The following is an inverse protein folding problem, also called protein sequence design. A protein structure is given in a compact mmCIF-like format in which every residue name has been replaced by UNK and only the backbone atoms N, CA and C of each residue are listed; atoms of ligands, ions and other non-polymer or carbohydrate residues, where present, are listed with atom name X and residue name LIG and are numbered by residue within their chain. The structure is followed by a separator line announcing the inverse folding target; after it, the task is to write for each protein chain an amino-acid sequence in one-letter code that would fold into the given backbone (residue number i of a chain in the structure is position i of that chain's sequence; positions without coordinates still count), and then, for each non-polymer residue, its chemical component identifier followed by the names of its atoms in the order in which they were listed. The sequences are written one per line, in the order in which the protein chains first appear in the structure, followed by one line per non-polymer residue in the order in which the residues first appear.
data_IF_684340515650
#
_entry.id   IF_684340515650
#
_cell.length_a   1.000
_cell.length_b   1.000
_cell.length_c   1.000
_cell.angle_alpha   90.00
_cell.angle_beta   90.00
_cell.angle_gamma   90.00
#
_symmetry.space_group_name_H-M   'P 1'
#
loop_
_entity.id
_entity.type
_entity.pdbx_description
1 polymer ?
#
# COMPACT_ATOMS: atom_id res chain seq x y z
N UNK A 1 -20.16 -70.72 46.16
CA UNK A 1 -19.75 -71.12 44.76
C UNK A 1 -19.09 -70.26 44.12
N UNK A 2 -17.98 -70.18 43.51
CA UNK A 2 -16.59 -69.29 42.86
C UNK A 2 -16.91 -67.86 42.79
N UNK A 3 -16.06 -67.15 43.19
CA UNK A 3 -14.66 -66.77 42.75
C UNK A 3 -14.52 -65.75 42.00
N UNK A 4 -13.17 -65.12 41.98
CA UNK A 4 -12.19 -63.85 40.85
C UNK A 4 -12.86 -62.96 40.57
N UNK A 5 -12.93 -61.60 40.78
CA UNK A 5 -11.69 -61.10 40.93
C UNK A 5 -11.34 -59.43 39.59
N UNK A 6 -11.35 -58.50 39.60
CA UNK A 6 -10.66 -57.44 39.55
C UNK A 6 -10.01 -56.97 38.47
N UNK A 7 -10.26 -56.18 37.44
CA UNK A 7 -9.10 -54.96 36.76
C UNK A 7 -9.67 -53.87 35.99
N UNK A 8 -9.73 -52.68 36.41
CA UNK A 8 -8.92 -51.57 36.44
C UNK A 8 -8.57 -51.13 34.81
N UNK A 9 -8.96 -49.53 35.20
CA UNK A 9 -8.33 -48.49 33.73
C UNK A 9 -8.94 -47.95 33.14
N UNK A 10 -8.53 -46.73 32.89
CA UNK A 10 -9.28 -45.31 32.08
C UNK A 10 -8.99 -45.68 30.52
N UNK A 11 -9.73 -45.14 29.82
CA UNK A 11 -9.61 -45.08 28.11
C UNK A 11 -9.47 -43.75 28.08
N UNK A 12 -8.06 -43.09 28.20
CA UNK A 12 -7.40 -42.54 27.04
C UNK A 12 -6.83 -42.87 25.58
N UNK A 13 -7.75 -42.64 24.52
CA UNK A 13 -7.42 -42.52 23.59
C UNK A 13 -6.24 -41.98 23.13
N UNK A 14 -5.07 -42.82 23.21
CA UNK A 14 -3.87 -42.34 22.24
C UNK A 14 -4.25 -42.64 20.75
N UNK A 15 -4.14 -41.43 19.68
CA UNK A 15 -3.92 -41.71 18.29
C UNK A 15 -2.84 -41.21 18.32
N UNK A 16 -1.99 -42.29 18.38
CA UNK A 16 -0.26 -42.14 17.91
C UNK A 16 0.00 -43.35 17.13
N UNK A 17 0.49 -43.40 15.86
CA UNK A 17 1.07 -44.02 14.76
C UNK A 17 0.46 -44.38 13.99
N UNK A 18 0.43 -43.26 12.50
CA UNK A 18 0.25 -43.50 11.43
C UNK A 18 1.90 -43.56 10.84
N UNK A 19 1.57 -44.44 9.63
CA UNK A 19 3.05 -44.55 9.36
C UNK A 19 4.21 -43.82 8.57
N UNK A 20 5.30 -43.85 9.03
CA UNK A 20 6.72 -42.74 8.10
C UNK A 20 6.31 -43.52 6.50
N UNK A 21 4.76 -42.65 5.94
CA UNK A 21 4.90 -42.66 4.37
C UNK A 21 5.83 -41.33 4.07
N UNK A 22 6.83 -41.41 3.50
CA UNK A 22 6.90 -40.01 2.57
C UNK A 22 6.39 -38.93 2.73
N UNK A 23 7.55 -37.90 3.46
CA UNK A 23 8.25 -36.48 2.96
C UNK A 23 6.13 -35.48 2.58
N UNK A 24 5.08 -35.95 3.14
CA UNK A 24 3.82 -35.50 2.80
C UNK A 24 3.71 -33.48 2.50
N UNK A 25 3.84 -33.35 1.35
CA UNK A 25 4.24 -31.84 1.55
C UNK A 25 2.92 -30.59 2.24
N UNK A 26 2.96 -30.69 3.16
CA UNK A 26 1.99 -29.91 3.92
C UNK A 26 1.50 -28.64 2.99
N UNK A 27 0.17 -28.05 2.90
CA UNK A 27 -0.31 -27.04 2.14
C UNK A 27 -1.14 -26.47 2.77
N UNK A 28 -1.48 -25.08 2.95
CA UNK A 28 -2.33 -23.95 3.69
C UNK A 28 -3.88 -24.21 3.00
N UNK A 29 -4.47 -24.63 3.84
CA UNK A 29 -5.97 -25.19 3.98
C UNK A 29 -6.63 -24.09 5.14
N UNK A 30 -8.02 -23.64 4.88
CA UNK A 30 -8.86 -22.78 5.36
C UNK A 30 -10.01 -23.71 6.15
N UNK A 31 -10.09 -24.09 7.69
CA UNK A 31 -11.14 -24.70 8.07
C UNK A 31 -11.99 -23.62 8.54
N UNK A 32 -13.04 -23.87 8.15
CA UNK A 32 -14.50 -22.88 8.26
C UNK A 32 -15.58 -23.89 9.16
N UNK A 33 -15.96 -22.90 10.07
CA UNK A 33 -16.70 -23.46 11.45
C UNK A 33 -17.70 -22.48 11.72
N UNK A 34 -18.14 -21.52 11.20
CA UNK A 34 -19.66 -20.79 10.69
C UNK A 34 -19.63 -19.89 11.58
N UNK A 35 -20.84 -19.30 12.22
CA UNK A 35 -20.97 -18.40 13.33
C UNK A 35 -19.87 -18.44 14.64
N UNK A 36 -19.83 -17.43 15.20
CA UNK A 36 -18.76 -17.27 16.41
C UNK A 36 -20.23 -18.06 17.39
N UNK A 37 -19.58 -19.27 18.37
CA UNK A 37 -20.20 -19.19 18.86
C UNK A 37 -19.99 -18.53 20.52
N UNK A 38 -19.07 -17.59 20.56
CA UNK A 38 -18.28 -16.75 21.63
C UNK A 38 -18.75 -15.01 21.05
N UNK A 39 -19.01 -14.06 21.61
CA UNK A 39 -18.72 -12.62 21.32
C UNK A 39 -17.49 -12.59 21.40
N UNK A 40 -16.90 -12.61 22.93
CA UNK A 40 -15.18 -12.59 22.89
C UNK A 40 -14.22 -13.17 22.32
N UNK A 41 -13.25 -12.59 21.34
CA UNK A 41 -12.23 -13.18 20.48
C UNK A 41 -11.31 -14.15 21.27
N UNK A 42 -11.06 -14.09 22.05
CA UNK A 42 -10.21 -14.80 23.01
C UNK A 42 -11.05 -16.23 22.93
N UNK A 43 -12.10 -16.28 23.83
CA UNK A 43 -12.89 -17.76 23.17
C UNK A 43 -13.16 -18.38 22.53
N UNK A 44 -13.20 -17.44 20.81
CA UNK A 44 -13.33 -17.90 19.84
C UNK A 44 -11.99 -18.50 19.13
N UNK A 45 -11.13 -17.92 19.59
CA UNK A 45 -9.60 -18.51 19.46
C UNK A 45 -9.26 -19.69 20.62
N UNK A 46 -9.68 -19.34 21.57
CA UNK A 46 -9.28 -20.49 22.52
C UNK A 46 -10.13 -22.11 22.05
N UNK A 47 -11.34 -21.77 21.60
CA UNK A 47 -12.03 -23.05 20.61
C UNK A 47 -10.96 -23.68 18.82
N UNK A 48 -10.91 -23.04 18.51
CA UNK A 48 -9.87 -23.29 17.19
C UNK A 48 -8.78 -23.72 17.68
N UNK A 49 -8.04 -23.90 19.14
CA UNK A 49 -6.69 -24.48 19.62
C UNK A 49 -7.45 -26.17 20.12
N UNK A 50 -8.48 -26.35 20.37
CA UNK A 50 -9.44 -27.26 20.58
C UNK A 50 -9.01 -28.30 20.09
N UNK A 51 -9.09 -27.79 18.73
CA UNK A 51 -8.82 -28.29 17.19
C UNK A 51 -7.47 -28.54 16.66
N UNK A 52 -6.89 -27.47 17.06
CA UNK A 52 -5.53 -27.37 16.37
C UNK A 52 -4.41 -26.78 16.82
N UNK A 53 -3.54 -27.35 17.76
CA UNK A 53 -2.72 -26.22 18.72
C UNK A 53 -1.79 -25.55 17.63
N UNK A 54 -1.63 -25.48 16.79
CA UNK A 54 -0.79 -24.96 15.67
C UNK A 54 -1.55 -24.32 14.48
N UNK A 55 -1.90 -23.38 14.31
CA UNK A 55 -2.87 -22.59 13.60
C UNK A 55 -1.92 -21.16 13.15
N UNK A 56 -2.52 -20.78 11.89
CA UNK A 56 -1.64 -20.24 11.39
C UNK A 56 -1.82 -18.89 11.37
N UNK A 57 -3.66 -18.95 11.55
CA UNK A 57 -4.10 -18.06 11.38
C UNK A 57 -5.83 -17.95 11.79
N UNK A 58 -6.37 -17.26 12.91
CA UNK A 58 -7.64 -17.06 13.64
C UNK A 58 -8.70 -16.42 13.13
N UNK A 59 -9.39 -16.76 12.09
CA UNK A 59 -10.57 -15.78 12.10
C UNK A 59 -12.09 -15.76 13.15
N UNK A 60 -11.78 -15.00 13.69
CA UNK A 60 -12.52 -14.64 15.06
C UNK A 60 -13.50 -13.36 15.49
N UNK A 61 -13.95 -12.61 14.74
CA UNK A 61 -14.31 -11.33 14.81
C UNK A 61 -15.86 -11.24 14.26
N UNK A 62 -15.74 -12.00 12.78
CA UNK A 62 -17.39 -11.81 11.98
C UNK A 62 -17.51 -13.57 11.81
N UNK A 63 -16.97 -14.53 11.70
CA UNK A 63 -16.90 -15.98 12.22
C UNK A 63 -16.35 -16.46 12.82
N UNK A 64 -15.83 -17.78 13.18
CA UNK A 64 -15.14 -19.08 13.58
C UNK A 64 -14.63 -19.92 12.55
N UNK A 65 -13.05 -19.38 12.67
CA UNK A 65 -12.48 -20.68 12.04
C UNK A 65 -10.71 -20.72 11.42
N UNK A 66 -10.47 -21.04 11.08
CA UNK A 66 -8.70 -20.60 10.99
C UNK A 66 -8.47 -21.34 9.63
N UNK A 67 -6.63 -21.04 9.53
CA UNK A 67 -5.64 -20.99 8.45
C UNK A 67 -4.62 -22.30 8.83
N UNK A 68 -4.49 -23.10 8.38
CA UNK A 68 -3.24 -24.17 8.89
C UNK A 68 -2.55 -25.03 7.99
N UNK A 69 -1.02 -24.96 8.07
CA UNK A 69 -0.07 -25.68 7.13
C UNK A 69 -0.62 -26.76 7.42
N UNK A 70 -1.67 -28.06 6.82
CA UNK A 70 -1.86 -29.35 6.77
C UNK A 70 -1.14 -30.43 5.61
N UNK A 71 -1.29 -31.50 5.82
CA UNK A 71 -1.49 -32.72 4.96
C UNK A 71 -2.57 -32.80 4.45
N UNK A 72 -2.95 -33.24 3.35
CA UNK A 72 -3.94 -34.31 2.93
C UNK A 72 -5.00 -35.24 3.87
N UNK A 73 -4.60 -36.16 4.82
CA UNK A 73 -4.69 -37.11 5.65
C UNK A 73 -5.45 -35.75 6.94
N UNK A 74 -4.59 -34.89 7.56
CA UNK A 74 -4.85 -33.89 8.61
C UNK A 74 -5.78 -32.74 7.71
N UNK A 75 -6.11 -33.03 6.99
CA UNK A 75 -7.11 -32.01 6.44
C UNK A 75 -8.47 -32.96 6.42
N UNK A 76 -8.30 -33.63 5.77
CA UNK A 76 -9.51 -35.47 5.93
C UNK A 76 -10.04 -35.34 7.34
N UNK A 77 -9.08 -35.46 8.19
CA UNK A 77 -9.33 -35.71 9.70
C UNK A 77 -10.20 -34.59 10.81
N UNK A 78 -9.95 -33.08 9.93
CA UNK A 78 -10.10 -31.99 10.55
C UNK A 78 -11.10 -31.80 10.14
N UNK A 79 -11.52 -31.92 8.82
CA UNK A 79 -13.28 -31.84 7.95
C UNK A 79 -13.99 -32.75 8.75
N UNK A 80 -13.85 -33.99 9.84
CA UNK A 80 -14.93 -34.55 10.76
C UNK A 80 -15.10 -34.20 11.93
N UNK A 81 -14.90 -32.84 12.29
CA UNK A 81 -14.98 -32.51 13.74
C UNK A 81 -16.40 -31.82 13.13
N UNK A 82 -17.50 -31.94 14.44
CA UNK A 82 -18.51 -31.31 14.32
C UNK A 82 -18.78 -30.08 14.18
N UNK A 83 -17.96 -29.34 14.65
CA UNK A 83 -17.78 -27.54 14.84
C UNK A 83 -17.55 -26.90 13.27
N UNK A 84 -16.84 -28.19 12.06
CA UNK A 84 -15.87 -27.72 11.35
C UNK A 84 -17.17 -28.28 9.80
N UNK A 85 -17.15 -26.88 9.50
CA UNK A 85 -18.56 -26.53 8.45
C UNK A 85 -17.60 -26.94 6.75
N UNK A 86 -16.73 -26.29 6.76
CA UNK A 86 -15.72 -26.78 5.25
C UNK A 86 -14.20 -26.30 5.45
N UNK A 87 -13.56 -27.80 4.78
CA UNK A 87 -12.03 -27.83 4.91
C UNK A 87 -11.51 -26.92 3.53
N UNK A 88 -10.84 -26.46 2.95
CA UNK A 88 -10.66 -25.93 1.95
C UNK A 88 -9.25 -25.89 1.69
N UNK A 89 -9.02 -26.10 0.80
CA UNK A 89 -7.18 -25.65 0.55
C UNK A 89 -7.32 -24.67 -0.31
N UNK A 90 -6.45 -23.43 0.42
CA UNK A 90 -5.98 -22.08 -0.01
C UNK A 90 -6.15 -21.90 -1.35
N UNK A 91 -6.90 -21.07 -1.84
CA UNK A 91 -6.55 -20.62 -3.34
C UNK A 91 -6.29 -19.27 -3.85
N UNK A 92 -5.43 -18.88 -4.23
CA UNK A 92 -5.03 -17.46 -5.06
C UNK A 92 -6.04 -16.99 -5.92
N UNK A 93 -6.35 -15.98 -5.35
CA UNK A 93 -7.27 -15.13 -6.69
C UNK A 93 -6.43 -14.03 -7.52
N UNK A 94 -6.82 -13.75 -8.69
CA UNK A 94 -6.35 -12.67 -9.23
C UNK A 94 -6.66 -11.00 -8.96
N UNK A 95 -5.87 -10.18 -9.00
CA UNK A 95 -6.42 -8.91 -8.41
C UNK A 95 -5.87 -7.62 -9.26
N UNK A 96 -6.44 -6.41 -9.12
CA UNK A 96 -6.02 -5.40 -10.52
C UNK A 96 -6.60 -4.04 -9.80
N UNK A 97 -5.60 -3.02 -10.10
CA UNK A 97 -4.49 -2.04 -8.43
C UNK A 97 -4.95 -3.17 -7.48
N UNK A 98 -3.76 -3.17 -7.26
CA UNK A 98 -3.88 -4.88 -6.52
C UNK A 98 -5.26 -4.97 -5.17
N UNK A 99 -5.41 -3.66 -4.95
CA UNK A 99 -6.90 -3.86 -4.11
C UNK A 99 -7.62 -2.36 -4.15
N UNK A 100 -6.74 -0.84 -4.88
CA UNK A 100 -8.00 0.04 -4.41
C UNK A 100 -8.83 0.50 -5.36
N UNK A 101 -8.61 0.27 -6.27
CA UNK A 101 -10.31 0.52 -7.16
C UNK A 101 -11.04 -0.98 -7.38
N UNK A 102 -10.47 -2.03 -6.96
CA UNK A 102 -11.60 -2.82 -6.96
C UNK A 102 -12.53 -2.69 -4.99
N UNK A 103 -11.74 -2.25 -4.06
CA UNK A 103 -12.35 -1.67 -2.92
C UNK A 103 -13.27 -0.68 -2.92
N UNK A 104 -13.06 -0.03 -3.97
CA UNK A 104 -14.05 1.22 -4.69
C UNK A 104 -15.27 0.71 -5.40
N UNK A 105 -15.37 -0.84 -5.70
CA UNK A 105 -16.47 -1.78 -6.14
C UNK A 105 -16.19 -0.81 -7.99
N UNK A 106 -14.74 -0.20 -8.19
CA UNK A 106 -14.11 -0.04 -9.58
C UNK A 106 -13.80 -1.06 -10.68
N UNK A 107 -14.48 -2.96 -11.03
CA UNK A 107 -13.96 -3.90 -11.03
C UNK A 107 -13.65 -3.68 -12.68
N UNK A 108 -12.90 -3.94 -13.10
CA UNK A 108 -13.13 -4.52 -14.41
C UNK A 108 -13.82 -5.26 -15.30
N UNK A 109 -13.87 -6.06 -14.69
CA UNK A 109 -14.25 -7.06 -15.23
C UNK A 109 -15.63 -7.63 -14.78
N UNK A 110 -16.69 -6.33 -14.25
CA UNK A 110 -17.99 -6.24 -14.19
C UNK A 110 -19.45 -7.32 -15.33
N UNK A 111 -20.49 -7.70 -15.66
CA UNK A 111 -20.85 -8.43 -16.46
C UNK A 111 -21.57 -7.86 -17.03
N UNK A 112 -21.99 -7.78 -18.59
CA UNK A 112 -22.17 -6.99 -19.55
C UNK A 112 -23.53 -6.38 -19.35
N UNK A 113 -24.47 -7.21 -18.24
CA UNK A 113 -25.70 -7.00 -18.05
C UNK A 113 -26.38 -5.33 -17.40
N UNK A 114 -24.87 -5.35 -16.46
CA UNK A 114 -24.94 -3.88 -15.74
C UNK A 114 -23.54 -3.38 -15.99
N UNK A 115 -23.30 -2.29 -16.76
CA UNK A 115 -21.68 -1.29 -17.36
C UNK A 115 -21.63 -0.90 -16.20
N UNK A 116 -20.56 -1.10 -15.39
CA UNK A 116 -20.51 0.28 -14.37
C UNK A 116 -19.38 1.68 -15.07
N UNK A 117 -19.29 2.36 -13.88
CA UNK A 117 -18.86 3.69 -14.33
C UNK A 117 -17.84 3.84 -14.98
N UNK A 118 -16.64 2.59 -14.51
CA UNK A 118 -15.55 2.94 -15.87
C UNK A 118 -16.06 2.44 -17.22
N UNK A 119 -16.94 1.41 -17.48
CA UNK A 119 -17.46 1.25 -18.91
C UNK A 119 -18.16 2.28 -19.33
N UNK A 120 -19.08 3.39 -18.65
CA UNK A 120 -20.11 4.17 -19.06
C UNK A 120 -19.42 5.31 -19.57
N UNK A 121 -18.04 5.62 -18.73
CA UNK A 121 -16.98 6.69 -18.93
C UNK A 121 -15.92 5.98 -20.10
N UNK A 122 -16.10 5.14 -20.71
CA UNK A 122 -14.97 4.67 -21.17
C UNK A 122 -13.76 4.79 -21.03
N UNK A 123 -13.63 4.12 -19.92
CA UNK A 123 -12.17 4.49 -19.33
C UNK A 123 -11.48 5.46 -19.43
N UNK A 124 -12.33 6.71 -19.28
CA UNK A 124 -11.74 7.94 -19.43
C UNK A 124 -10.87 8.55 -21.29
N UNK A 125 -11.08 7.56 -22.09
CA UNK A 125 -10.78 7.53 -23.44
C UNK A 125 -10.96 9.18 -23.90
N UNK A 126 -10.02 9.63 -24.31
CA UNK A 126 -9.44 11.55 -24.81
C UNK A 126 -9.82 12.55 -24.16
N UNK A 127 -10.36 11.66 -22.32
CA UNK A 127 -9.60 12.89 -20.92
C UNK A 127 -8.40 13.15 -21.19
N UNK A 128 -7.86 14.31 -20.84
CA UNK A 128 -7.02 14.96 -20.96
C UNK A 128 -7.00 15.31 -18.95
N UNK A 129 -5.57 14.39 -18.25
CA UNK A 129 -5.50 14.63 -16.62
C UNK A 129 -4.16 15.96 -17.04
N UNK A 130 -3.94 17.03 -16.52
CA UNK A 130 -3.01 17.64 -16.05
C UNK A 130 -2.11 17.45 -14.59
N UNK A 131 -1.37 16.55 -14.67
CA UNK A 131 -0.23 16.38 -13.63
C UNK A 131 0.47 17.35 -12.91
N UNK A 132 0.39 18.01 -12.14
CA UNK A 132 1.37 19.26 -11.66
C UNK A 132 1.80 18.37 -10.16
N UNK A 133 3.40 17.99 -10.28
CA UNK A 133 4.36 17.31 -9.53
C UNK A 133 6.22 17.16 -9.73
N UNK A 134 6.10 16.29 -9.12
CA UNK A 134 7.98 15.73 -9.38
C UNK A 134 8.01 15.46 -10.56
N UNK A 135 7.35 15.00 -11.48
CA UNK A 135 7.56 15.11 -13.29
C UNK A 135 7.00 13.44 -13.32
N UNK A 136 7.86 13.21 -14.66
CA UNK A 136 7.72 11.54 -14.84
C UNK A 136 8.40 10.27 -15.10
N UNK A 137 8.60 9.49 -14.75
CA UNK A 137 9.11 8.35 -15.46
C UNK A 137 8.41 7.74 -17.19
N UNK A 138 8.87 8.38 -17.95
CA UNK A 138 8.01 7.82 -19.09
C UNK A 138 8.35 6.22 -19.73
N UNK A 139 8.95 5.78 -19.19
CA UNK A 139 9.78 4.16 -19.51
C UNK A 139 8.78 3.18 -18.50
N UNK A 140 7.87 3.71 -18.04
CA UNK A 140 7.17 2.87 -17.12
C UNK A 140 6.25 1.94 -18.21
N UNK A 141 5.80 0.76 -17.67
CA UNK A 141 4.91 -0.02 -18.39
C UNK A 141 3.26 0.75 -18.18
N UNK A 142 3.03 1.33 -16.90
CA UNK A 142 1.78 2.15 -16.79
C UNK A 142 1.59 2.89 -17.75
N UNK A 143 2.21 3.41 -18.78
CA UNK A 143 2.31 4.86 -19.38
C UNK A 143 2.35 3.89 -21.22
N UNK A 144 2.55 3.19 -20.90
CA UNK A 144 2.94 2.74 -22.77
C UNK A 144 1.63 3.26 -23.43
N UNK A 145 1.63 3.02 -24.76
CA UNK A 145 0.58 3.49 -25.45
C UNK A 145 -0.01 2.91 -26.69
N UNK A 146 -0.01 1.42 -26.52
CA UNK A 146 -0.73 1.03 -27.13
C UNK A 146 -2.06 0.20 -27.25
N UNK A 147 -2.61 0.55 -27.83
CA UNK A 147 -3.89 0.98 -28.70
C UNK A 147 -4.97 2.10 -28.50
N UNK A 148 -3.68 3.23 -27.93
CA UNK A 148 -4.32 4.12 -28.27
C UNK A 148 -4.35 5.13 -30.06
N UNK A 149 -5.41 5.65 -29.88
CA UNK A 149 -5.92 6.47 -31.04
C UNK A 149 -4.60 7.93 -31.17
N UNK A 150 -4.92 8.53 -32.53
CA UNK A 150 -4.29 9.68 -32.46
C UNK A 150 -4.31 10.56 -31.30
N UNK A 151 -3.14 11.56 -31.04
CA UNK A 151 -3.75 12.65 -29.83
C UNK A 151 -4.84 13.47 -30.35
N UNK A 152 -5.61 13.93 -29.63
CA UNK A 152 -6.96 14.66 -29.15
C UNK A 152 -6.24 16.27 -30.10
N UNK A 153 -6.83 16.54 -31.12
CA UNK A 153 -6.62 17.68 -32.18
C UNK A 153 -6.84 18.93 -31.14
N UNK A 154 -7.63 19.12 -30.02
CA UNK A 154 -7.88 20.17 -29.06
C UNK A 154 -6.86 20.36 -28.18
N UNK A 155 -5.70 19.32 -28.37
CA UNK A 155 -4.62 19.59 -27.58
C UNK A 155 -3.35 20.49 -27.77
N UNK A 156 -2.75 21.21 -27.10
CA UNK A 156 -1.74 22.36 -27.60
C UNK A 156 -0.46 22.14 -27.03
N UNK A 157 -0.52 21.35 -26.01
CA UNK A 157 0.65 20.65 -25.34
C UNK A 157 1.53 20.38 -26.07
N UNK A 158 2.91 20.32 -25.45
CA UNK A 158 4.30 20.01 -26.02
C UNK A 158 5.05 19.35 -25.33
N UNK A 159 5.88 18.36 -25.82
CA UNK A 159 6.80 17.30 -25.12
C UNK A 159 8.28 18.43 -24.86
N UNK A 160 8.47 18.88 -24.13
CA UNK A 160 9.39 20.22 -23.58
C UNK A 160 10.55 18.94 -23.51
N UNK A 161 11.86 18.79 -24.31
CA UNK A 161 13.42 18.14 -23.96
C UNK A 161 13.93 19.07 -23.01
N UNK A 162 14.84 18.13 -22.31
CA UNK A 162 16.00 18.55 -21.34
C UNK A 162 17.09 17.19 -20.98
N UNK A 163 17.73 17.12 -20.08
CA UNK A 163 17.95 16.08 -19.56
C UNK A 163 17.67 14.69 -19.56
N UNK A 164 18.32 13.76 -19.86
CA UNK A 164 17.37 12.63 -19.60
C UNK A 164 16.32 12.25 -20.48
N UNK A 165 15.60 13.21 -21.10
CA UNK A 165 14.03 13.63 -21.81
C UNK A 165 13.98 13.82 -23.30
N UNK A 166 13.90 13.17 -24.02
CA UNK A 166 13.85 13.40 -25.33
C UNK A 166 12.43 13.51 -26.15
N UNK A 167 12.44 14.23 -27.26
CA UNK A 167 10.86 14.05 -27.76
C UNK A 167 10.21 12.40 -27.91
N UNK A 168 10.69 11.99 -27.91
CA UNK A 168 10.01 10.33 -27.76
C UNK A 168 9.77 9.71 -26.17
N UNK A 169 10.07 10.82 -25.47
CA UNK A 169 9.63 10.47 -23.86
C UNK A 169 8.13 10.67 -23.92
N UNK A 170 7.11 11.44 -25.00
CA UNK A 170 6.05 11.26 -24.96
C UNK A 170 5.33 10.98 -25.87
N UNK A 171 4.41 10.17 -26.05
CA UNK A 171 3.76 9.08 -26.61
C UNK A 171 1.80 9.27 -27.10
N UNK A 172 1.06 8.25 -27.64
CA UNK A 172 -0.16 8.52 -27.36
C UNK A 172 -0.81 8.78 -26.01
N UNK A 173 0.08 8.28 -24.73
CA UNK A 173 -0.40 8.11 -23.15
C UNK A 173 0.16 9.45 -22.71
N UNK A 174 1.02 9.84 -22.43
CA UNK A 174 2.05 10.80 -21.96
C UNK A 174 1.82 11.59 -23.24
N UNK A 175 0.98 12.91 -23.68
CA UNK A 175 0.73 13.44 -24.71
C UNK A 175 1.81 15.18 -24.57
N UNK A 176 1.64 15.24 -23.70
CA UNK A 176 2.84 16.68 -23.09
C UNK A 176 3.31 16.29 -22.00
N UNK A 177 4.54 17.42 -21.66
CA UNK A 177 5.52 17.13 -20.37
C UNK A 177 6.56 18.55 -20.65
N UNK A 178 6.38 19.09 -19.41
CA UNK A 178 6.82 20.59 -19.27
C UNK A 178 7.45 20.22 -18.00
N UNK A 179 8.07 21.74 -17.71
CA UNK A 179 9.19 21.48 -16.69
C UNK A 179 9.15 23.19 -16.02
N UNK A 180 9.43 23.51 -14.79
CA UNK A 180 9.07 24.73 -14.39
C UNK A 180 10.56 24.71 -13.51
N UNK A 181 11.70 25.12 -13.82
CA UNK A 181 12.67 25.68 -13.42
C UNK A 181 13.54 26.94 -13.28
N UNK A 182 12.40 27.78 -13.05
CA UNK A 182 13.08 29.29 -12.98
C UNK A 182 12.84 29.44 -11.68
N UNK A 183 13.74 30.48 -10.90
CA UNK A 183 14.11 30.50 -9.59
C UNK A 183 14.38 29.43 -8.44
N UNK A 184 14.85 28.51 -9.40
CA UNK A 184 15.50 27.23 -8.41
C UNK A 184 17.04 27.58 -8.57
N UNK A 185 17.39 27.36 -7.10
CA UNK A 185 18.81 27.38 -6.86
C UNK A 185 19.44 26.16 -7.42
N UNK A 186 20.38 26.67 -7.71
CA UNK A 186 21.66 25.81 -8.78
C UNK A 186 22.25 24.95 -7.86
N UNK A 187 21.91 24.64 -6.33
CA UNK A 187 22.07 23.30 -5.66
C UNK A 187 21.08 22.82 -5.81
N UNK A 188 19.69 22.74 -6.35
CA UNK A 188 18.35 22.10 -5.95
C UNK A 188 18.42 21.95 -7.48
N UNK A 189 19.29 22.37 -8.28
CA UNK A 189 18.70 21.72 -9.75
C UNK A 189 19.54 20.70 -10.29
N UNK A 190 21.17 21.23 -9.57
CA UNK A 190 22.58 19.88 -9.61
C UNK A 190 21.47 18.51 -9.03
N UNK A 191 20.90 18.12 -7.95
CA UNK A 191 20.19 17.02 -8.03
C UNK A 191 18.88 16.76 -8.51
N UNK A 192 18.70 17.42 -9.93
CA UNK A 192 17.56 17.05 -10.22
C UNK A 192 17.89 17.08 -11.70
N UNK A 193 16.65 16.28 -12.51
CA UNK A 193 17.00 16.64 -13.70
C UNK A 193 15.75 17.68 -14.28
N UNK A 194 16.77 18.89 -14.82
CA UNK A 194 16.39 19.95 -15.51
C UNK A 194 15.76 19.42 -16.97
N UNK A 195 14.85 18.56 -16.53
CA UNK A 195 13.87 17.89 -17.98
C UNK A 195 12.39 17.36 -16.95
N UNK A 196 11.36 17.39 -17.84
CA UNK A 196 10.00 16.47 -16.89
C UNK A 196 10.25 14.86 -16.62
N UNK A 197 11.68 14.67 -16.39
CA UNK A 197 12.03 13.59 -15.99
C UNK A 197 11.40 13.55 -14.57
N UNK A 198 11.29 12.71 -13.62
CA UNK A 198 10.95 12.57 -12.03
C UNK A 198 12.01 11.45 -11.59
N UNK A 199 12.58 12.15 -10.69
CA UNK A 199 13.73 11.61 -9.79
C UNK A 199 13.36 11.36 -8.81
N UNK A 200 12.24 11.44 -8.06
CA UNK A 200 11.51 11.42 -6.92
C UNK A 200 10.68 10.20 -6.58
N UNK A 201 9.86 10.05 -7.55
CA UNK A 201 8.55 9.22 -8.00
C UNK A 201 7.82 9.50 -7.54
N UNK A 202 7.22 10.61 -7.18
CA UNK A 202 5.73 10.62 -6.18
C UNK A 202 4.69 11.07 -7.49
N UNK A 203 5.61 12.17 -8.82
CA UNK A 203 4.51 12.66 -9.57
C UNK A 203 4.47 11.27 -10.82
N UNK A 204 5.02 10.25 -10.63
CA UNK A 204 5.23 8.93 -11.50
C UNK A 204 4.35 7.98 -10.78
N UNK A 205 4.24 8.10 -9.56
CA UNK A 205 2.89 7.04 -8.63
C UNK A 205 1.91 7.94 -8.53
N UNK A 206 1.58 9.14 -8.60
CA UNK A 206 0.64 9.84 -8.70
C UNK A 206 -0.03 10.14 -10.35
N UNK A 207 0.72 10.07 -11.18
CA UNK A 207 -0.03 10.29 -12.64
C UNK A 207 -0.29 8.40 -13.05
N UNK A 208 0.41 7.13 -12.53
CA UNK A 208 -0.14 5.93 -12.56
C UNK A 208 -1.04 5.31 -11.74
N UNK A 209 -1.21 6.45 -10.54
CA UNK A 209 -3.05 6.28 -9.36
C UNK A 209 -4.05 6.58 -10.42
N UNK A 210 -3.71 7.73 -11.04
CA UNK A 210 -4.93 8.26 -12.12
C UNK A 210 -5.11 8.30 -13.47
N UNK A 211 -4.09 7.31 -14.15
CA UNK A 211 -4.23 7.15 -15.36
C UNK A 211 -3.69 6.12 -16.21
N UNK A 212 -3.07 5.38 -14.84
CA UNK A 212 -2.17 4.10 -15.50
C UNK A 212 -2.68 3.10 -15.98
N UNK A 213 -1.95 2.52 -16.79
CA UNK A 213 -2.70 1.64 -17.77
C UNK A 213 -2.72 0.14 -17.13
N UNK A 214 -3.50 -0.78 -17.47
CA UNK A 214 -3.91 -2.20 -16.73
C UNK A 214 -1.88 -2.90 -17.39
N UNK A 215 -1.33 -3.20 -15.44
CA UNK A 215 0.00 -3.55 -15.69
C UNK A 215 0.03 -4.84 -14.80
N UNK A 216 0.14 -6.22 -15.32
CA UNK A 216 -0.19 -7.48 -14.81
C UNK A 216 1.57 -8.49 -14.04
N UNK A 217 1.16 -8.25 -13.07
CA UNK A 217 1.97 -8.81 -11.89
C UNK A 217 3.14 -8.49 -11.54
N UNK A 218 2.83 -6.73 -10.55
CA UNK A 218 3.37 -5.72 -10.33
C UNK A 218 3.22 -6.52 -8.33
N UNK A 219 4.78 -6.06 -7.71
CA UNK A 219 4.36 -5.55 -7.12
C UNK A 219 5.77 -5.20 -5.93
N UNK A 220 5.20 -4.91 -4.93
CA UNK A 220 6.23 -4.49 -4.20
C UNK A 220 7.17 -5.62 -3.08
N UNK A 221 8.35 -5.78 -3.73
CA UNK A 221 8.83 -6.68 -3.33
C UNK A 221 7.99 -8.73 -2.93
N UNK A 222 7.27 -7.90 -3.80
CA UNK A 222 6.25 -9.51 -3.25
C UNK A 222 4.72 -9.00 -2.71
N UNK A 223 5.14 -8.01 -1.98
CA UNK A 223 4.17 -6.90 -1.42
C UNK A 223 3.26 -6.86 -2.43
N UNK A 224 1.79 -6.77 -2.09
CA UNK A 224 0.72 -6.20 -2.44
C UNK A 224 0.63 -6.95 -4.48
N UNK A 225 0.90 -7.94 -4.45
CA UNK A 225 1.37 -8.58 -5.70
C UNK A 225 -0.35 -8.90 -6.58
N UNK A 226 -0.20 -8.71 -8.07
CA UNK A 226 -1.32 -8.51 -8.50
C UNK A 226 -1.18 -7.71 -9.72
N UNK A 227 -2.17 -7.19 -10.54
CA UNK A 227 -2.18 -6.08 -11.46
C UNK A 227 -2.45 -4.80 -11.00
N UNK A 228 -1.90 -3.57 -11.48
CA UNK A 228 -1.82 -1.86 -11.79
C UNK A 228 -2.56 -1.72 -12.41
N UNK A 229 -3.15 -0.42 -12.32
CA UNK A 229 -3.92 0.10 -13.35
C UNK A 229 -4.63 1.66 -12.72
N UNK A 230 -5.11 2.56 -13.26
CA UNK A 230 -5.33 4.34 -12.89
C UNK A 230 -6.84 3.89 -12.45
N UNK A 231 -7.59 5.39 -12.56
CA UNK A 231 -8.96 5.25 -12.17
C UNK A 231 -9.48 5.66 -13.52
N UNK A 232 -8.85 5.95 -14.54
CA UNK A 232 -9.11 6.15 -16.00
C UNK A 232 -8.04 5.47 -16.55
N UNK A 233 -7.76 4.46 -16.94
CA UNK A 233 -7.03 3.66 -17.52
C UNK A 233 -6.83 4.67 -18.91
N UNK A 234 -7.55 4.80 -19.63
CA UNK A 234 -8.10 5.39 -21.11
C UNK A 234 -7.23 6.69 -21.57
N UNK A 235 -7.56 7.73 -19.89
CA UNK A 235 -6.89 8.95 -20.17
C UNK A 235 -5.50 9.35 -20.84
N UNK A 236 -5.51 10.59 -20.83
CA UNK A 236 -4.28 10.99 -21.45
C UNK A 236 -3.67 11.74 -20.84
N UNK A 237 -2.17 12.14 -20.43
CA UNK A 237 -1.24 12.93 -19.35
C UNK A 237 -0.87 13.96 -20.22
N UNK A 238 -0.73 14.74 -19.52
CA UNK A 238 0.07 16.29 -19.59
C UNK A 238 0.65 16.15 -17.99
N UNK A 239 1.93 16.30 -18.38
CA UNK A 239 2.54 16.09 -17.13
C UNK A 239 3.17 17.56 -16.96
N UNK A 240 3.42 18.82 -15.76
CA UNK A 240 4.00 19.79 -15.47
C UNK A 240 4.91 19.52 -13.86
N UNK A 241 6.19 19.59 -14.19
CA UNK A 241 7.34 19.13 -13.31
C UNK A 241 6.99 20.51 -12.63
N UNK A 242 6.68 21.05 -11.31
CA UNK A 242 6.77 22.11 -10.94
C UNK A 242 7.37 21.94 -9.23
N UNK A 243 8.10 20.14 -8.85
CA UNK A 243 7.96 20.39 -7.76
C UNK A 243 9.93 19.60 -8.05
N UNK A 244 10.67 19.98 -7.18
CA UNK A 244 11.62 19.57 -7.34
C UNK A 244 12.20 18.97 -5.75
N UNK A 245 13.32 18.30 -5.97
CA UNK A 245 13.89 17.51 -4.38
C UNK A 245 14.84 18.72 -3.89
N UNK A 246 14.62 18.73 -2.56
CA UNK A 246 15.17 20.22 -1.95
C UNK A 246 14.82 20.86 -1.98
N UNK A 247 14.06 21.58 -2.83
CA UNK A 247 13.29 23.40 -3.13
C UNK A 247 11.78 23.04 -3.25
N UNK A 248 11.20 21.82 -2.50
CA UNK A 248 9.83 21.73 -2.22
C UNK A 248 9.06 22.16 -4.51
N UNK A 249 7.68 22.51 -4.15
CA UNK A 249 6.58 23.46 -5.30
C UNK A 249 6.48 24.74 -5.25
N UNK A 250 7.39 25.34 -6.02
CA UNK A 250 7.08 26.84 -5.91
C UNK A 250 5.95 27.69 -6.30
N UNK A 251 5.33 28.44 -5.60
CA UNK A 251 4.05 29.65 -5.92
C UNK A 251 4.47 29.52 -7.62
N UNK A 252 5.21 30.03 -8.12
CA UNK A 252 5.45 30.68 -8.88
C UNK A 252 5.44 29.48 -10.51
N UNK A 253 5.84 28.48 -10.18
CA UNK A 253 6.01 27.29 -10.50
C UNK A 253 5.08 26.89 -10.80
N UNK A 254 4.27 26.57 -9.54
CA UNK A 254 2.90 25.94 -9.46
C UNK A 254 1.75 26.99 -10.56
N UNK A 255 1.91 28.16 -10.66
CA UNK A 255 1.29 29.23 -11.05
C UNK A 255 1.40 29.06 -12.69
N UNK A 256 2.62 28.99 -13.09
CA UNK A 256 3.18 28.65 -14.68
C UNK A 256 2.77 27.60 -15.15
N UNK A 257 2.70 26.65 -13.94
CA UNK A 257 1.95 25.30 -14.38
C UNK A 257 0.24 24.88 -15.05
N UNK A 258 -0.20 25.78 -13.83
CA UNK A 258 -1.73 25.94 -14.27
C UNK A 258 -2.15 26.45 -15.52
N UNK A 259 -1.42 27.75 -15.55
CA UNK A 259 -1.39 28.60 -16.34
C UNK A 259 -1.67 27.80 -17.97
N UNK A 260 -0.20 27.07 -18.34
CA UNK A 260 0.47 25.96 -19.61
C UNK A 260 -1.05 25.21 -19.70
N UNK A 261 -1.09 24.40 -18.42
CA UNK A 261 -2.38 23.42 -18.32
C UNK A 261 -3.80 23.59 -18.93
N UNK A 262 -4.16 25.10 -18.58
CA UNK A 262 -5.21 25.72 -19.23
C UNK A 262 -5.11 25.73 -20.53
N UNK A 263 -3.67 26.69 -21.33
CA UNK A 263 -3.45 26.78 -22.17
C UNK A 263 -4.14 25.65 -23.20
N UNK A 264 -2.88 24.02 -22.73
CA UNK A 264 -2.31 23.27 -23.39
C UNK A 264 -4.13 22.33 -23.85
N UNK A 265 -5.41 22.80 -22.66
CA UNK A 265 -6.42 22.33 -22.71
C UNK A 265 -6.83 21.21 -22.35
N UNK A 266 -6.16 20.87 -20.88
CA UNK A 266 -6.60 20.02 -19.90
C UNK A 266 -7.74 19.75 -19.29
N UNK A 267 -8.55 18.45 -19.03
CA UNK A 267 -10.31 18.96 -18.68
C UNK A 267 -10.19 18.48 -17.21
N UNK A 268 -9.44 17.93 -16.67
CA UNK A 268 -8.86 17.53 -14.87
C UNK A 268 -7.63 18.33 -14.94
N UNK A 269 -7.33 18.81 -13.69
CA UNK A 269 -6.13 19.11 -13.03
C UNK A 269 -5.93 18.15 -11.61
N UNK A 270 -4.94 17.87 -11.64
CA UNK A 270 -4.39 16.96 -10.74
C UNK A 270 -3.12 17.68 -9.73
N UNK A 271 -3.49 17.89 -8.02
CA UNK A 271 -2.21 18.46 -7.68
C UNK A 271 -1.93 17.81 -6.42
N UNK A 272 -0.99 17.17 -6.17
CA UNK A 272 -0.62 16.23 -4.85
C UNK A 272 0.07 16.81 -4.09
N UNK A 273 -0.23 18.59 -3.95
CA UNK A 273 0.74 19.33 -3.44
C UNK A 273 -0.16 20.11 -2.13
N UNK A 274 0.16 20.04 -0.83
CA UNK A 274 -0.46 20.71 0.23
C UNK A 274 0.67 21.65 1.09
N UNK A 275 -0.08 23.02 1.31
CA UNK A 275 0.87 24.00 2.16
C UNK A 275 1.26 24.86 0.87
N UNK A 276 0.67 25.25 -0.16
CA UNK A 276 0.71 25.81 -1.30
C UNK A 276 0.24 27.17 -1.17
N UNK A 277 0.37 28.18 -1.12
CA UNK A 277 -0.41 29.43 0.21
C UNK A 277 -2.11 30.16 -0.34
N UNK A 278 -2.09 29.81 0.71
CA UNK A 278 -3.76 30.75 0.81
C UNK A 278 -3.45 31.29 -0.72
N UNK A 279 -5.01 30.53 -1.55
CA UNK A 279 -5.67 31.51 -2.86
C UNK A 279 -4.23 31.52 -3.89
N UNK A 280 -4.51 30.07 -4.55
CA UNK A 280 -3.75 30.50 -6.20
C UNK A 280 -4.85 30.68 -7.28
N UNK A 281 -5.29 32.08 -7.42
CA UNK A 281 -6.22 32.39 -8.24
C UNK A 281 -6.01 32.11 -9.48
N UNK A 282 -4.92 31.46 -10.31
CA UNK A 282 -4.94 30.42 -11.21
C UNK A 282 -5.81 29.66 -11.41
N UNK A 283 -5.99 28.59 -10.10
CA UNK A 283 -7.39 27.63 -10.06
C UNK A 283 -8.56 27.82 -10.29
N UNK A 284 -8.88 29.37 -10.00
CA UNK A 284 -10.09 29.53 -10.40
C UNK A 284 -10.85 30.11 -11.71
N UNK A 285 -9.58 30.53 -12.42
CA UNK A 285 -9.19 30.70 -14.06
C UNK A 285 -9.16 29.44 -14.97
N UNK A 286 -8.94 28.42 -13.94
CA UNK A 286 -9.40 26.47 -14.49
C UNK A 286 -10.56 26.45 -14.71
N UNK A 287 -10.89 26.86 -13.22
CA UNK A 287 -12.69 26.24 -12.96
C UNK A 287 -13.52 27.19 -14.04
N UNK A 288 -13.49 28.48 -14.30
CA UNK A 288 -13.98 28.91 -14.85
C UNK A 288 -14.21 28.89 -16.53
N UNK A 289 -12.79 27.83 -17.00
CA UNK A 289 -13.18 27.62 -18.14
C UNK A 289 -13.40 26.37 -17.94
N UNK A 290 -14.35 25.72 -17.20
CA UNK A 290 -14.69 24.39 -17.37
C UNK A 290 -13.76 23.19 -16.77
N UNK A 291 -12.22 23.65 -16.29
CA UNK A 291 -11.46 22.65 -15.78
C UNK A 291 -11.60 22.43 -14.37
N UNK A 292 -11.80 20.99 -14.39
CA UNK A 292 -11.90 20.41 -12.32
C UNK A 292 -10.36 20.53 -12.08
N UNK A 293 -10.80 21.16 -10.49
CA UNK A 293 -9.29 20.96 -10.32
C UNK A 293 -9.32 20.50 -8.83
N UNK A 294 -8.14 19.36 -8.22
CA UNK A 294 -8.22 17.95 -7.95
C UNK A 294 -7.18 18.57 -6.84
N UNK A 295 -7.45 18.87 -5.21
CA UNK A 295 -6.06 18.77 -4.49
C UNK A 295 -6.14 17.64 -3.48
N UNK A 296 -5.00 17.31 -2.71
CA UNK A 296 -4.73 17.02 -1.43
C UNK A 296 -5.18 17.80 -0.26
N UNK A 297 -6.04 16.98 0.79
CA UNK A 297 -6.20 18.34 1.95
C UNK A 297 -4.51 18.02 2.73
N UNK A 298 -3.62 17.79 2.49
CA UNK A 298 -2.39 17.58 3.18
C UNK A 298 -2.23 16.22 4.26
N UNK A 299 -1.10 16.75 5.29
CA UNK A 299 -0.90 15.44 5.70
C UNK A 299 -0.22 15.50 7.39
N UNK A 300 -0.59 16.90 7.87
CA UNK A 300 -0.54 17.26 9.50
C UNK A 300 -1.41 16.93 10.10
N UNK A 301 -2.41 16.21 10.04
CA UNK A 301 -3.72 15.85 10.79
C UNK A 301 -2.71 14.84 11.74
N UNK A 302 -3.14 14.20 12.79
CA UNK A 302 -4.85 14.47 13.33
C UNK A 302 -5.18 15.45 14.04
N UNK A 303 -4.55 16.25 14.28
CA UNK A 303 -4.54 17.69 15.00
C UNK A 303 -5.63 18.52 14.08
N UNK A 304 -6.80 18.75 14.94
CA UNK A 304 -7.69 19.96 14.35
C UNK A 304 -7.13 21.39 13.62
N UNK A 305 -7.55 21.25 12.37
CA UNK A 305 -7.43 22.90 11.72
C UNK A 305 -5.83 22.88 10.93
N UNK A 306 -5.80 21.45 10.56
CA UNK A 306 -4.35 21.21 10.09
C UNK A 306 -4.65 20.99 8.12
N UNK A 307 -5.67 20.96 7.75
CA UNK A 307 -6.24 21.16 6.40
C UNK A 307 -6.20 22.00 5.64
N UNK A 308 -5.34 21.91 4.66
CA UNK A 308 -4.77 22.69 3.27
C UNK A 308 -5.91 22.67 1.88
N UNK A 309 -5.87 23.55 1.51
CA UNK A 309 -6.90 23.79 -0.11
C UNK A 309 -7.68 23.94 0.28
N UNK A 310 -8.10 24.73 1.01
CA UNK A 310 -9.58 24.75 1.63
C UNK A 310 -10.71 25.54 0.81
N UNK A 311 -10.06 25.77 -0.57
CA UNK A 311 -10.63 27.05 -1.59
C UNK A 311 -12.11 26.32 -2.51
N UNK A 312 -13.21 27.27 -2.21
CA UNK A 312 -14.76 26.37 -2.45
C UNK A 312 -14.66 26.11 -3.58
N UNK A 313 -14.35 26.33 -4.80
CA UNK A 313 -14.33 25.95 -5.97
C UNK A 313 -12.98 24.91 -6.59
N UNK A 314 -11.91 24.32 -5.55
CA UNK A 314 -11.47 23.21 -6.03
C UNK A 314 -12.22 21.81 -5.10
N UNK A 315 -11.66 20.68 -5.27
CA UNK A 315 -12.09 19.49 -5.06
C UNK A 315 -10.96 19.00 -3.98
N UNK A 316 -11.21 19.27 -2.41
CA UNK A 316 -9.67 19.05 -1.75
C UNK A 316 -10.22 17.73 -1.15
N UNK A 317 -9.10 16.65 -1.63
CA UNK A 317 -9.65 15.07 -1.10
C UNK A 317 -8.52 14.69 0.62
N UNK A 318 -9.22 14.09 1.40
CA UNK A 318 -8.64 13.45 2.46
C UNK A 318 -7.76 11.95 2.45
N UNK A 319 -7.34 11.34 3.00
CA UNK A 319 -6.91 10.18 2.64
C UNK A 319 -7.32 9.13 4.05
N UNK A 320 -8.04 8.44 3.61
CA UNK A 320 -8.68 7.23 4.03
C UNK A 320 -7.74 5.68 4.14
N UNK A 321 -7.90 4.45 5.04
CA UNK A 321 -7.35 3.13 4.77
C UNK A 321 -8.35 2.56 3.81
N UNK A 322 -7.79 1.35 3.25
CA UNK A 322 -8.10 0.75 2.66
C UNK A 322 -8.22 -0.47 3.19
N UNK A 323 -9.35 -1.61 3.39
CA UNK A 323 -9.29 -3.20 3.33
C UNK A 323 -8.12 -3.88 3.71
N UNK A 324 -6.85 -3.41 3.10
CA UNK A 324 -5.53 -4.15 2.87
C UNK A 324 -4.57 -3.69 3.82
N UNK A 325 -3.93 -4.55 4.50
CA UNK A 325 -3.37 -4.51 5.42
C UNK A 325 -1.39 -5.53 5.11
N UNK A 326 -0.71 -5.20 5.39
CA UNK A 326 0.83 -6.11 5.33
C UNK A 326 1.38 -6.59 6.69
N UNK A 327 0.33 -7.70 6.83
CA UNK A 327 0.64 -8.24 8.21
C UNK A 327 2.15 -8.77 8.39
N UNK A 328 3.14 -8.80 9.29
CA UNK A 328 3.67 -9.56 9.80
C UNK A 328 3.74 -10.31 11.34
N UNK A 329 4.49 -11.13 11.26
CA UNK A 329 4.62 -11.93 12.10
C UNK A 329 5.86 -11.89 12.88
N UNK A 330 5.48 -11.41 14.51
CA UNK A 330 6.78 -11.15 15.46
C UNK A 330 6.50 -12.58 16.50
N UNK A 331 7.50 -13.20 15.94
CA UNK A 331 7.92 -14.72 17.52
C UNK A 331 8.64 -14.28 18.28
N UNK A 332 8.51 -14.30 19.53
CA UNK A 332 9.19 -14.00 20.92
C UNK A 332 9.77 -15.52 21.24
N UNK A 333 10.87 -15.67 22.07
CA UNK A 333 11.41 -16.54 22.28
C UNK A 333 10.62 -17.22 23.26
N UNK A 334 9.26 -16.58 24.15
CA UNK A 334 8.47 -17.13 25.00
C UNK A 334 7.51 -17.99 24.34
N UNK A 335 7.59 -18.02 22.68
CA UNK A 335 6.46 -18.54 22.07
C UNK A 335 5.67 -18.00 21.80
N UNK A 336 5.21 -16.76 22.00
CA UNK A 336 3.75 -16.39 22.08
C UNK A 336 4.19 -15.29 20.65
N UNK A 337 3.20 -15.43 19.79
CA UNK A 337 3.13 -14.54 18.67
C UNK A 337 2.38 -13.04 18.63
N UNK A 338 3.27 -12.01 18.22
CA UNK A 338 2.66 -10.35 17.51
C UNK A 338 2.18 -10.80 16.43
N UNK A 339 1.12 -9.87 15.73
CA UNK A 339 0.84 -9.24 14.22
C UNK A 339 1.26 -7.99 14.77
N UNK A 340 2.62 -7.56 14.06
CA UNK A 340 2.71 -6.54 13.48
C UNK A 340 2.40 -6.18 12.19
N UNK A 341 2.55 -5.14 11.48
CA UNK A 341 2.48 -4.13 10.27
C UNK A 341 4.24 -4.20 9.95
N UNK A 342 4.14 -4.25 8.44
CA UNK A 342 5.38 -4.28 7.52
C UNK A 342 5.74 -4.18 6.23
N UNK A 343 6.68 -2.90 5.64
CA UNK A 343 6.70 -3.00 4.29
C UNK A 343 8.20 -3.69 4.16
N UNK A 344 8.76 -4.56 4.93
CA UNK A 344 10.23 -5.32 5.02
C UNK A 344 9.38 -6.97 4.07
N UNK A 345 9.78 -6.70 2.71
CA UNK A 345 9.95 -7.72 1.53
C UNK A 345 11.35 -8.72 1.91
N UNK A 346 11.88 -8.27 2.24
CA UNK A 346 13.55 -9.00 1.99
C UNK A 346 14.06 -9.60 3.47
N UNK A 347 12.80 -10.57 4.04
CA UNK A 347 13.03 -11.04 5.08
C UNK A 347 13.61 -12.87 4.39
N UNK A 348 14.93 -12.67 4.70
CA UNK A 348 15.37 -14.29 4.96
C UNK A 348 14.75 -15.03 6.02
N UNK A 349 13.81 -16.30 6.14
CA UNK A 349 13.82 -16.35 7.37
C UNK A 349 14.99 -17.20 8.00
N UNK A 350 15.76 -16.46 8.66
CA UNK A 350 16.85 -16.94 9.50
C UNK A 350 16.03 -17.47 10.52
N UNK A 351 16.35 -18.66 11.20
CA UNK A 351 16.20 -19.14 12.49
C UNK A 351 16.56 -18.75 14.02
N UNK A 352 17.79 -17.49 13.27
CA UNK A 352 18.37 -16.86 14.12
C UNK A 352 17.56 -16.23 15.21
N UNK A 353 16.91 -16.31 16.29
CA UNK A 353 16.05 -15.79 17.42
C UNK A 353 17.63 -14.27 17.38
N UNK A 354 17.02 -13.01 18.13
CA UNK A 354 18.06 -11.90 18.13
C UNK A 354 17.07 -11.59 19.81
N UNK A 355 18.72 -11.66 20.04
CA UNK A 355 17.87 -10.58 21.36
C UNK A 355 17.02 -9.54 21.39
N UNK A 356 16.27 -9.19 22.11
CA UNK A 356 15.22 -8.06 22.22
C UNK A 356 15.59 -7.04 23.28
N UNK A 357 15.71 -5.86 22.91
CA UNK A 357 16.00 -4.81 23.67
C UNK A 357 14.72 -3.59 24.22
N UNK A 358 14.70 -3.30 25.22
CA UNK A 358 13.64 -2.09 25.29
C UNK A 358 14.59 -1.08 26.35
N UNK A 359 15.30 -0.26 25.45
CA UNK A 359 15.89 1.24 26.19
C UNK A 359 15.19 2.19 26.99
N UNK A 360 13.94 2.12 26.87
CA UNK A 360 12.96 3.12 27.85
C UNK A 360 12.55 4.13 26.68
N UNK A 361 13.49 4.70 26.13
CA UNK A 361 14.00 5.55 24.62
C UNK A 361 14.42 5.32 23.11
N UNK A 362 14.21 5.50 22.49
CA UNK A 362 14.82 5.08 21.01
C UNK A 362 15.55 6.61 20.52
N UNK A 363 15.76 7.54 21.69
CA UNK A 363 16.59 8.93 21.45
C UNK A 363 18.27 7.94 21.39
N UNK A 364 19.13 8.82 20.57
CA UNK A 364 20.68 8.55 20.27
C UNK A 364 21.50 7.94 21.78
N UNK A 365 21.10 8.61 22.91
CA UNK A 365 21.87 8.28 24.21
C UNK A 365 21.04 7.00 24.55
N UNK A 366 19.93 6.54 24.79
CA UNK A 366 19.27 5.44 25.47
C UNK A 366 19.70 4.29 24.68
N UNK A 367 19.87 4.46 22.86
CA UNK A 367 20.52 3.64 22.14
C UNK A 367 21.90 3.27 22.61
N UNK A 368 22.73 3.78 22.72
CA UNK A 368 24.27 3.65 22.98
C UNK A 368 24.10 3.16 24.32
N UNK A 369 23.56 4.07 25.46
CA UNK A 369 23.30 3.31 27.16
C UNK A 369 23.36 1.58 27.06
N UNK A 370 22.20 1.20 26.00
CA UNK A 370 21.49 -0.25 25.70
C UNK A 370 22.12 -1.18 25.13
N UNK A 371 23.16 -0.75 24.53
CA UNK A 371 24.01 -1.60 23.74
C UNK A 371 23.15 -2.70 23.01
N UNK A 372 22.62 -1.98 21.88
CA UNK A 372 21.68 -2.60 20.77
C UNK A 372 21.85 -2.95 19.70
N UNK A 373 23.85 -3.12 19.67
CA UNK A 373 24.24 -3.71 18.07
C UNK A 373 23.96 -5.44 18.38
N UNK A 374 23.43 -5.51 16.98
CA UNK A 374 23.17 -7.06 16.62
C UNK A 374 21.82 -7.29 16.70
N UNK A 375 21.23 -6.32 18.16
CA UNK A 375 19.73 -6.98 18.56
C UNK A 375 18.60 -6.35 17.62
N UNK A 376 17.39 -6.69 18.06
CA UNK A 376 16.12 -6.17 18.27
C UNK A 376 15.68 -5.28 19.24
N UNK A 377 15.20 -3.83 18.67
CA UNK A 377 15.06 -2.88 19.62
C UNK A 377 13.90 -3.03 19.67
N UNK A 378 12.78 -2.70 20.82
CA UNK A 378 11.66 -2.51 21.53
C UNK A 378 11.28 -1.10 21.15
N UNK A 379 10.79 -0.24 20.36
CA UNK A 379 10.73 1.27 20.53
C UNK A 379 9.29 1.42 20.90
N UNK A 380 8.84 1.51 22.14
CA UNK A 380 7.62 1.81 22.69
C UNK A 380 7.60 3.35 23.41
N UNK A 381 7.02 4.09 22.84
CA UNK A 381 7.03 6.04 23.53
C UNK A 381 5.23 6.61 23.27
N UNK A 382 4.48 5.95 24.05
CA UNK A 382 3.21 6.42 23.83
C UNK A 382 2.69 7.86 24.66
N UNK A 383 3.90 8.12 24.78
CA UNK A 383 3.86 9.84 25.69
C UNK A 383 4.23 10.80 24.59
N UNK A 384 5.26 9.97 23.74
CA UNK A 384 5.58 11.41 22.30
C UNK A 384 4.76 11.04 21.87
N UNK A 385 3.87 10.30 21.29
CA UNK A 385 2.93 10.17 19.98
C UNK A 385 1.62 11.38 20.17
N UNK A 386 1.62 11.68 21.33
CA UNK A 386 1.02 12.88 21.38
C UNK A 386 1.37 14.12 20.92
N UNK A 387 2.73 14.14 20.99
CA UNK A 387 3.64 15.50 19.95
C UNK A 387 3.90 15.43 19.06
N UNK A 388 4.27 14.30 18.43
CA UNK A 388 4.89 13.60 17.17
C UNK A 388 4.14 12.58 16.61
N UNK A 389 3.59 12.35 15.50
CA UNK A 389 3.02 11.32 14.97
C UNK A 389 3.56 10.89 14.67
N UNK A 390 3.29 9.11 14.67
CA UNK A 390 3.96 7.95 13.90
C UNK A 390 4.96 8.15 12.66
N UNK A 391 4.27 9.01 11.81
CA UNK A 391 4.62 9.52 10.27
C UNK A 391 5.90 9.92 10.69
N UNK A 392 6.03 11.03 11.42
CA UNK A 392 7.57 11.69 12.07
C UNK A 392 8.35 11.18 12.77
N UNK A 393 7.93 10.38 13.74
CA UNK A 393 8.78 9.45 14.63
C UNK A 393 9.50 8.39 13.91
N UNK A 394 8.97 7.23 13.40
CA UNK A 394 9.07 6.64 12.92
C UNK A 394 10.60 6.26 11.48
N UNK A 395 10.46 7.09 10.60
CA UNK A 395 11.48 7.52 9.78
C UNK A 395 13.04 7.79 10.47
N UNK A 396 12.52 8.84 11.82
CA UNK A 396 13.45 8.72 12.88
C UNK A 396 14.36 7.94 13.12
N UNK A 397 13.48 7.02 13.90
CA UNK A 397 13.74 6.03 14.99
C UNK A 397 14.36 4.90 13.89
N UNK A 398 14.12 4.66 12.48
CA UNK A 398 14.68 3.68 11.85
C UNK A 398 16.14 3.99 11.80
N UNK A 399 16.46 5.16 11.11
CA UNK A 399 17.85 5.90 11.16
C UNK A 399 18.26 5.36 12.39
N UNK A 400 18.31 6.20 13.37
CA UNK A 400 18.73 5.74 14.53
C UNK A 400 19.34 4.20 15.11
N UNK A 401 18.30 3.73 15.37
CA UNK A 401 18.26 2.25 15.70
C UNK A 401 19.28 1.45 14.49
N UNK A 402 19.18 1.98 13.37
CA UNK A 402 19.91 1.47 12.22
C UNK A 402 21.72 2.36 12.23
N UNK A 403 21.49 3.19 12.19
CA UNK A 403 22.70 3.93 12.98
C UNK A 403 23.89 3.30 14.39
N UNK A 404 22.88 2.84 15.31
CA UNK A 404 23.02 2.19 16.49
C UNK A 404 23.42 1.02 16.36
N UNK A 405 23.80 0.07 14.84
CA UNK A 405 23.77 -1.00 14.39
C UNK A 405 22.86 -2.03 14.97
N UNK A 406 21.69 -1.62 15.19
CA UNK A 406 20.53 -2.27 15.68
C UNK A 406 20.39 -3.87 14.43
N UNK A 407 19.14 -4.72 14.78
CA UNK A 407 19.24 -5.86 13.44
C UNK A 407 18.00 -5.97 12.84
N UNK A 408 17.30 -4.95 13.93
CA UNK A 408 15.32 -5.24 13.91
C UNK A 408 14.79 -3.97 14.96
N UNK A 409 13.85 -3.62 14.54
CA UNK A 409 12.85 -2.98 14.88
C UNK A 409 11.83 -3.27 15.60
N UNK A 410 11.25 -3.06 16.14
CA UNK A 410 9.58 -2.93 17.01
C UNK A 410 9.20 -1.99 17.22
N UNK A 411 8.43 -0.70 16.56
CA UNK A 411 7.57 0.38 16.64
C UNK A 411 6.68 0.19 17.50
N UNK A 412 6.07 0.38 18.53
CA UNK A 412 4.81 0.67 18.92
C UNK A 412 4.19 1.85 19.82
#
# INVERSE_FOLDING_TARGET
MNSKTALCGALLLLVALLPLSASASSKLYIVYMGEKKHDDPSLVIASHHDILISVFESYKHGFSGFAAMLTKSQAEAIARFPEVVTVKRNTFHETHTTRSWDFLGLQHNQPPQQPGLLKQAKYGEDVIVGVIDSGIWPESRSFDDNGYGPVPARWKGKCQTGQEFNSTSCNRKIIGARWYGRGISAEVLKRNYNSPRDIHGHGTHVASTIAGREVQRVSYGGLGMGVARGGAPCARLGIYKACWVGGGCPDAAVLAAIDDAIYDGVDVLSLSIAGVGHELPGTLHAVQRGISVVFGGGNDGPVPQTISNTIPWVTTVAASTIDRSFPTLISLGNKEQLVGQSLHYNASVSSDFKELVYPESCDTRSLELSNVTGKTVLCYQPAAAKSMPPQQALPMVINLTTMAGAKGLIFA
#
